data_IF_050922658843
#
_entry.id   IF_050922658843
#
_cell.length_a   1.000
_cell.length_b   1.000
_cell.length_c   1.000
_cell.angle_alpha   90.00
_cell.angle_beta   90.00
_cell.angle_gamma   90.00
#
_symmetry.space_group_name_H-M   'P 1'
#
loop_
_entity.id
_entity.type
_entity.pdbx_description
1 polymer ?
#
# COMPACT_ATOMS: atom_id res chain seq x y z
N UNK A 1 13.09 3.56 26.88
CA UNK A 1 13.00 4.43 25.58
C UNK A 1 14.16 3.64 24.80
N UNK A 2 14.98 2.99 25.19
CA UNK A 2 15.78 1.95 23.78
C UNK A 2 14.88 1.57 23.05
N UNK A 3 13.93 0.85 23.38
CA UNK A 3 13.31 -0.24 22.28
C UNK A 3 12.87 0.46 21.55
N UNK A 4 11.89 1.77 21.52
CA UNK A 4 11.25 2.33 20.90
C UNK A 4 12.06 3.10 19.45
N UNK A 5 13.61 3.31 19.86
CA UNK A 5 14.70 4.05 19.46
C UNK A 5 14.91 3.09 18.39
N UNK A 6 15.30 1.79 18.67
CA UNK A 6 15.42 0.65 17.94
C UNK A 6 14.36 0.52 17.04
N UNK A 7 13.26 0.29 17.24
CA UNK A 7 12.25 0.21 16.55
C UNK A 7 11.77 1.12 14.91
N UNK A 8 12.04 2.65 15.37
CA UNK A 8 12.47 3.53 14.79
C UNK A 8 13.03 3.22 13.47
N UNK A 9 14.19 2.96 14.14
CA UNK A 9 15.76 3.07 13.06
C UNK A 9 15.64 1.82 12.08
N UNK A 10 14.85 1.13 12.48
CA UNK A 10 14.46 -0.57 11.76
C UNK A 10 13.40 0.16 10.82
N UNK A 11 12.21 0.54 11.25
CA UNK A 11 11.05 0.92 9.71
C UNK A 11 11.85 2.05 9.06
N UNK A 12 12.37 3.34 9.37
CA UNK A 12 13.42 4.27 8.37
C UNK A 12 14.34 3.56 7.41
N UNK A 13 15.35 2.83 7.82
CA UNK A 13 16.18 1.74 6.81
C UNK A 13 15.09 0.77 6.19
N UNK A 14 13.84 0.34 6.37
CA UNK A 14 13.19 -0.69 5.66
C UNK A 14 12.46 0.11 4.54
N UNK A 15 11.98 1.38 5.08
CA UNK A 15 11.74 2.46 3.98
C UNK A 15 12.78 2.59 2.74
N UNK A 16 14.11 3.39 3.16
CA UNK A 16 15.06 3.09 2.75
C UNK A 16 15.47 2.42 1.57
N UNK A 17 14.92 0.63 2.12
CA UNK A 17 15.33 -0.53 1.33
C UNK A 17 14.71 -0.10 0.00
N UNK A 18 12.85 0.04 0.68
CA UNK A 18 11.51 -0.03 -0.52
C UNK A 18 12.30 0.86 -1.96
N UNK A 19 12.77 2.01 -1.20
CA UNK A 19 12.87 2.93 -2.00
C UNK A 19 14.02 2.81 -2.86
N UNK A 20 15.36 2.06 -2.56
CA UNK A 20 16.17 1.92 -2.90
C UNK A 20 16.05 0.23 -4.47
N UNK A 21 15.28 -0.41 -3.72
CA UNK A 21 14.61 -1.59 -4.66
C UNK A 21 13.81 -1.01 -5.98
N UNK A 22 12.93 0.01 -5.93
CA UNK A 22 12.04 0.63 -6.64
C UNK A 22 12.85 1.17 -7.53
N UNK A 23 14.11 1.87 -7.49
CA UNK A 23 15.03 2.38 -7.85
C UNK A 23 15.73 1.21 -8.92
N UNK A 24 16.06 0.32 -8.40
CA UNK A 24 17.01 -0.60 -9.10
C UNK A 24 16.01 -1.78 -9.94
N UNK A 25 15.04 -2.22 -9.49
CA UNK A 25 14.49 -3.35 -9.87
C UNK A 25 13.10 -2.82 -10.59
N UNK A 26 12.88 -1.33 -11.15
CA UNK A 26 11.34 -1.03 -11.24
C UNK A 26 10.53 -0.77 -10.60
N UNK A 27 10.57 -1.89 -9.62
CA UNK A 27 9.45 -2.29 -8.84
C UNK A 27 9.09 -1.89 -7.54
N UNK A 28 7.87 -1.48 -6.67
CA UNK A 28 7.89 -0.80 -5.52
C UNK A 28 7.13 -2.10 -4.69
N UNK A 29 8.09 -2.85 -4.40
CA UNK A 29 7.68 -3.82 -3.39
C UNK A 29 7.64 -4.00 -2.06
N UNK A 30 6.46 -2.71 -1.50
CA UNK A 30 6.43 -2.48 -0.16
C UNK A 30 5.63 -3.41 0.76
N UNK A 31 4.66 -3.44 -0.16
CA UNK A 31 3.87 -4.45 0.98
C UNK A 31 4.33 -6.00 1.74
N UNK A 32 5.48 -6.53 0.27
CA UNK A 32 6.27 -7.77 0.46
C UNK A 32 7.19 -7.37 1.59
N UNK A 33 8.25 -6.12 1.52
CA UNK A 33 8.87 -5.78 2.31
C UNK A 33 8.66 -5.24 3.86
N UNK A 34 7.84 -4.71 3.91
CA UNK A 34 6.68 -4.47 5.24
C UNK A 34 5.84 -5.97 6.31
N UNK A 35 5.74 -6.80 5.36
CA UNK A 35 5.40 -8.08 5.56
C UNK A 35 6.10 -8.78 6.59
N UNK A 36 7.88 -8.98 5.95
CA UNK A 36 9.25 -9.69 6.57
C UNK A 36 9.34 -9.29 8.25
N UNK A 37 8.88 -7.72 8.66
CA UNK A 37 8.99 -7.50 10.02
C UNK A 37 8.43 -8.43 10.99
N UNK A 38 6.66 -8.43 10.96
CA UNK A 38 6.32 -9.26 11.85
C UNK A 38 6.53 -10.75 12.16
N UNK A 39 6.55 -11.35 10.74
CA UNK A 39 7.03 -12.60 10.35
C UNK A 39 8.55 -12.78 11.63
N UNK A 40 9.73 -11.81 11.34
CA UNK A 40 10.60 -11.75 12.13
C UNK A 40 10.34 -12.04 13.65
N UNK A 41 9.76 -10.97 14.21
CA UNK A 41 8.90 -10.17 15.28
C UNK A 41 8.64 -11.98 16.19
N UNK A 42 7.67 -12.68 15.24
CA UNK A 42 7.21 -13.46 15.91
C UNK A 42 7.86 -14.80 16.00
N UNK A 43 9.32 -14.94 14.94
CA UNK A 43 10.02 -15.77 14.89
C UNK A 43 10.66 -15.52 16.26
N UNK A 44 11.67 -14.36 16.29
CA UNK A 44 11.88 -13.89 17.29
C UNK A 44 11.97 -13.94 18.46
N UNK A 45 10.39 -14.00 18.44
CA UNK A 45 9.74 -14.15 20.05
C UNK A 45 9.67 -15.65 20.40
N UNK A 46 10.01 -16.19 19.72
CA UNK A 46 9.59 -18.32 19.47
C UNK A 46 10.80 -18.51 20.51
N UNK A 47 11.57 -18.10 19.74
CA UNK A 47 13.23 -18.48 20.05
C UNK A 47 14.04 -18.11 20.68
N UNK A 48 13.24 -16.84 21.61
CA UNK A 48 13.50 -15.87 22.52
C UNK A 48 13.16 -16.72 23.95
N UNK A 49 12.04 -17.26 23.56
CA UNK A 49 11.31 -18.01 25.29
C UNK A 49 11.70 -19.90 24.87
N UNK A 50 12.68 -20.22 23.68
CA UNK A 50 13.16 -21.43 23.70
C UNK A 50 14.00 -21.13 24.24
N UNK A 51 15.51 -20.12 24.06
CA UNK A 51 16.22 -19.62 24.74
C UNK A 51 16.14 -19.31 26.00
N UNK A 52 15.47 -18.98 26.69
CA UNK A 52 15.75 -18.77 28.11
C UNK A 52 15.16 -19.98 28.80
N UNK A 53 14.45 -20.94 28.66
CA UNK A 53 14.32 -21.75 28.75
C UNK A 53 15.43 -23.12 28.84
N UNK A 54 15.82 -22.70 28.09
CA UNK A 54 17.17 -23.62 27.62
C UNK A 54 18.63 -22.80 28.72
N UNK A 55 18.80 -22.10 28.65
CA UNK A 55 19.23 -21.43 29.67
C UNK A 55 18.81 -21.46 31.05
N UNK A 56 17.77 -21.70 31.59
CA UNK A 56 17.19 -21.88 33.09
C UNK A 56 17.87 -23.54 33.55
N UNK A 57 17.90 -24.29 32.29
CA UNK A 57 17.78 -25.08 32.68
C UNK A 57 19.31 -26.03 33.44
N UNK A 58 20.24 -25.56 32.04
CA UNK A 58 21.80 -25.36 31.91
C UNK A 58 22.41 -25.19 33.01
N UNK A 59 21.71 -23.73 33.18
CA UNK A 59 22.29 -23.32 34.70
C UNK A 59 21.58 -24.12 35.99
N UNK A 60 21.22 -24.90 35.74
CA UNK A 60 20.54 -25.69 37.14
C UNK A 60 19.15 -25.49 37.67
N UNK A 61 18.43 -24.36 37.32
CA UNK A 61 16.79 -23.62 37.65
C UNK A 61 16.04 -24.52 37.19
N UNK A 62 16.08 -25.77 37.59
CA UNK A 62 15.11 -26.98 37.26
C UNK A 62 13.85 -27.08 38.32
N UNK A 63 13.08 -27.22 38.29
CA UNK A 63 12.00 -27.66 39.64
C UNK A 63 11.75 -26.53 40.90
N UNK A 64 12.29 -27.21 42.07
CA UNK A 64 12.22 -26.45 42.85
C UNK A 64 13.47 -25.96 43.89
N UNK A 65 14.34 -25.69 42.78
CA UNK A 65 15.48 -25.67 43.53
C UNK A 65 15.58 -23.93 43.74
N UNK A 66 16.33 -23.81 44.74
CA UNK A 66 16.18 -22.58 45.89
C UNK A 66 18.00 -22.03 45.43
N UNK A 67 18.12 -20.91 46.15
CA UNK A 67 19.33 -19.68 45.55
C UNK A 67 20.35 -20.40 46.39
N UNK A 68 20.08 -21.49 47.78
CA UNK A 68 21.39 -22.48 48.31
C UNK A 68 22.05 -23.45 47.34
N UNK A 69 20.66 -24.24 45.82
CA UNK A 69 21.32 -25.09 45.30
C UNK A 69 22.57 -24.30 43.98
N UNK A 70 22.39 -23.43 44.27
CA UNK A 70 23.39 -22.26 43.05
C UNK A 70 24.79 -22.01 43.26
N UNK A 71 25.66 -23.11 42.51
CA UNK A 71 26.62 -22.88 42.26
C UNK A 71 27.48 -22.02 42.10
N UNK A 72 28.62 -21.46 41.85
CA UNK A 72 29.86 -20.36 41.62
C UNK A 72 29.88 -20.52 40.13
N UNK A 73 29.58 -21.92 39.26
CA UNK A 73 29.98 -22.18 38.26
C UNK A 73 28.31 -22.02 37.35
N UNK A 74 27.30 -21.91 37.93
CA UNK A 74 25.65 -21.86 37.52
C UNK A 74 25.64 -20.26 37.40
N UNK A 75 26.00 -19.30 38.63
CA UNK A 75 25.68 -18.22 37.97
C UNK A 75 26.83 -17.78 37.32
N UNK A 76 27.90 -18.31 37.02
CA UNK A 76 28.65 -17.79 35.89
C UNK A 76 28.30 -18.27 34.58
N UNK A 77 27.93 -19.31 34.33
CA UNK A 77 26.64 -19.79 33.18
C UNK A 77 25.99 -19.22 32.60
N UNK A 78 25.29 -18.57 33.71
CA UNK A 78 23.76 -17.82 33.74
C UNK A 78 24.45 -16.63 33.09
N UNK A 79 25.62 -15.82 33.83
CA UNK A 79 26.01 -14.56 33.24
C UNK A 79 26.29 -14.46 31.68
N UNK A 80 26.82 -15.35 31.23
CA UNK A 80 27.87 -15.88 30.27
C UNK A 80 26.46 -15.66 29.32
N UNK A 81 25.43 -16.49 29.23
CA UNK A 81 24.16 -16.49 28.11
C UNK A 81 23.18 -15.38 28.83
N UNK A 82 23.20 -15.02 29.53
CA UNK A 82 22.38 -13.93 29.68
C UNK A 82 22.81 -11.97 29.08
N UNK A 83 23.84 -12.05 29.46
CA UNK A 83 24.83 -11.05 28.98
C UNK A 83 26.41 -11.01 28.35
N UNK A 84 27.25 -11.89 28.42
CA UNK A 84 28.16 -11.59 27.44
C UNK A 84 28.16 -12.09 26.43
N UNK A 85 27.15 -13.19 25.97
CA UNK A 85 26.76 -13.67 24.91
C UNK A 85 26.34 -12.92 24.11
N UNK A 86 24.88 -12.18 24.21
CA UNK A 86 23.97 -10.92 24.12
C UNK A 86 24.93 -9.89 23.38
N UNK A 87 25.55 -9.46 24.24
CA UNK A 87 26.70 -8.16 24.18
C UNK A 87 27.54 -8.09 23.06
N UNK A 88 28.14 -9.56 22.97
CA UNK A 88 29.14 -10.13 21.76
C UNK A 88 28.62 -9.65 20.28
N UNK A 89 27.15 -10.61 19.97
CA UNK A 89 26.16 -10.83 19.54
C UNK A 89 25.71 -9.46 18.68
N UNK A 90 25.44 -8.58 19.61
CA UNK A 90 25.31 -7.15 19.42
C UNK A 90 25.96 -6.31 19.19
N UNK A 91 27.35 -6.62 19.42
CA UNK A 91 28.48 -5.68 18.65
C UNK A 91 28.46 -6.38 17.86
N UNK A 92 28.60 -7.39 16.99
CA UNK A 92 29.13 -8.38 15.88
C UNK A 92 27.38 -7.85 14.90
N UNK A 93 26.15 -7.51 15.05
CA UNK A 93 25.59 -7.05 14.51
C UNK A 93 25.76 -5.36 14.41
N UNK A 94 25.98 -4.82 15.21
CA UNK A 94 26.32 -3.08 14.87
C UNK A 94 27.04 -3.23 13.85
N UNK A 95 28.68 -4.22 13.93
CA UNK A 95 29.57 -3.49 13.05
C UNK A 95 29.39 -4.47 11.62
N UNK A 96 28.22 -5.43 11.67
CA UNK A 96 27.70 -5.79 9.73
C UNK A 96 26.67 -4.86 9.74
N UNK A 97 25.84 -4.29 10.76
CA UNK A 97 25.09 -3.03 10.54
C UNK A 97 26.21 -1.76 9.45
N UNK A 98 26.80 -1.46 10.67
CA UNK A 98 27.63 -0.20 9.63
C UNK A 98 28.43 -0.77 8.80
N UNK A 99 28.92 -1.78 8.35
CA UNK A 99 29.57 -2.29 7.35
C UNK A 99 28.89 -2.36 6.11
N UNK A 100 27.41 -3.08 6.11
CA UNK A 100 26.76 -3.57 4.85
C UNK A 100 25.76 -2.22 4.54
N UNK A 101 25.01 -1.74 5.84
CA UNK A 101 24.19 -0.48 5.53
C UNK A 101 24.83 0.54 4.73
N UNK A 102 24.72 0.60 3.97
CA UNK A 102 25.21 1.90 3.00
C UNK A 102 24.41 2.74 2.29
N UNK A 103 23.16 2.67 2.72
CA UNK A 103 22.19 4.03 2.66
C UNK A 103 22.31 4.87 3.84
N UNK A 104 23.04 6.04 3.56
CA UNK A 104 23.33 7.47 3.99
C UNK A 104 22.14 8.05 3.48
N UNK A 105 21.61 8.98 4.62
CA UNK A 105 20.78 10.10 4.31
C UNK A 105 21.39 11.29 2.91
N UNK A 106 22.39 11.23 2.31
CA UNK A 106 22.36 11.78 1.22
C UNK A 106 22.55 10.63 -0.25
N UNK A 107 22.71 9.43 0.13
CA UNK A 107 22.36 8.40 -0.68
C UNK A 107 20.70 8.34 -0.75
N UNK A 108 20.15 8.53 0.30
CA UNK A 108 18.46 8.48 -0.02
C UNK A 108 18.07 9.44 -0.82
N UNK A 109 19.00 10.81 -0.50
CA UNK A 109 18.28 12.01 -1.31
C UNK A 109 18.38 11.57 -2.90
N UNK A 110 19.83 11.55 -2.89
CA UNK A 110 20.27 11.38 -4.34
C UNK A 110 19.21 10.07 -4.94
N UNK A 111 18.48 8.96 -4.58
CA UNK A 111 17.69 7.88 -4.42
C UNK A 111 16.15 8.88 -4.89
N UNK A 112 15.72 9.18 -4.20
CA UNK A 112 14.74 10.51 -4.30
C UNK A 112 14.74 10.82 -5.53
N UNK A 113 16.03 11.61 -5.51
CA UNK A 113 16.07 12.72 -7.10
C UNK A 113 15.88 11.85 -8.07
N UNK A 114 16.88 10.32 -8.08
CA UNK A 114 16.70 10.25 -9.11
C UNK A 114 15.50 9.22 -9.94
N UNK A 115 14.70 8.82 -8.61
CA UNK A 115 13.34 7.94 -9.11
C UNK A 115 12.35 9.46 -9.29
N UNK A 116 12.49 10.57 -8.65
CA UNK A 116 11.96 11.66 -9.48
C UNK A 116 12.19 12.06 -10.61
N UNK A 117 13.53 12.17 -10.89
CA UNK A 117 13.64 12.06 -12.37
C UNK A 117 13.57 11.21 -13.50
N UNK A 118 13.50 10.19 -12.90
CA UNK A 118 13.01 8.94 -13.84
C UNK A 118 11.35 8.81 -14.22
N UNK A 119 11.04 9.20 -13.24
CA UNK A 119 9.44 9.55 -13.35
C UNK A 119 8.78 10.72 -14.08
N UNK A 120 10.13 11.96 -14.01
CA UNK A 120 9.61 12.94 -14.94
C UNK A 120 10.52 12.59 -16.41
N UNK A 121 11.39 12.00 -16.15
CA UNK A 121 11.63 11.25 -17.93
C UNK A 121 10.71 10.25 -18.38
N UNK A 122 10.26 9.61 -17.89
CA UNK A 122 8.59 8.54 -18.36
C UNK A 122 7.92 9.76 -18.72
N UNK A 123 7.80 11.08 -18.13
CA UNK A 123 6.56 11.92 -18.72
C UNK A 123 7.19 12.60 -19.67
N UNK A 124 8.41 12.17 -20.72
CA UNK A 124 8.55 12.77 -21.53
C UNK A 124 8.48 12.46 -22.98
N UNK A 125 7.74 11.16 -22.79
CA UNK A 125 7.29 10.72 -23.67
C UNK A 125 5.37 10.59 -23.69
N UNK A 126 5.19 11.50 -22.85
CA UNK A 126 4.01 12.45 -22.40
C UNK A 126 3.61 13.71 -23.77
N UNK A 127 4.91 14.46 -24.09
CA UNK A 127 4.61 15.58 -25.31
C UNK A 127 3.70 15.24 -26.12
N UNK A 128 3.17 14.70 -26.80
CA UNK A 128 2.14 14.10 -27.32
C UNK A 128 0.95 14.25 -26.63
N UNK A 129 1.12 14.10 -25.27
CA UNK A 129 -0.25 14.00 -24.42
C UNK A 129 -0.50 15.31 -23.56
N UNK A 130 0.57 16.36 -23.70
CA UNK A 130 0.74 17.74 -23.22
C UNK A 130 -0.87 18.74 -24.09
N UNK A 131 0.08 18.19 -25.49
CA UNK A 131 -0.71 18.89 -26.53
C UNK A 131 -2.54 18.74 -26.49
N UNK A 132 -2.84 17.78 -25.87
CA UNK A 132 -4.15 17.22 -25.91
C UNK A 132 -4.51 17.78 -24.75
N UNK A 133 -4.13 18.36 -23.29
CA UNK A 133 -4.42 19.19 -22.19
C UNK A 133 -4.13 20.47 -21.91
N UNK A 134 -3.49 20.79 -23.10
CA UNK A 134 -3.16 22.52 -23.35
C UNK A 134 -4.74 22.90 -23.76
N UNK A 135 -5.64 22.30 -24.45
CA UNK A 135 -6.59 22.85 -25.75
C UNK A 135 -7.39 23.27 -25.13
N UNK A 136 -8.27 22.04 -23.19
CA UNK A 136 -9.64 22.24 -22.69
C UNK A 136 -9.52 22.80 -21.06
N UNK A 137 -8.06 22.24 -20.66
CA UNK A 137 -8.55 21.94 -19.00
C UNK A 137 -9.35 21.08 -18.36
N UNK A 138 -10.20 20.25 -19.57
CA UNK A 138 -10.84 19.64 -18.90
C UNK A 138 -10.91 18.19 -19.23
N UNK A 139 -11.01 17.55 -18.18
CA UNK A 139 -10.98 15.81 -18.25
C UNK A 139 -12.98 15.28 -18.75
N UNK A 140 -13.21 14.22 -19.74
CA UNK A 140 -14.07 13.64 -19.40
C UNK A 140 -14.28 12.56 -19.03
N UNK A 141 -14.85 12.68 -17.57
CA UNK A 141 -15.34 11.91 -16.86
C UNK A 141 -16.45 10.89 -17.27
N UNK A 142 -16.67 9.22 -17.55
CA UNK A 142 -17.27 8.80 -17.81
C UNK A 142 -17.53 7.75 -16.42
N UNK A 143 -18.81 6.36 -16.77
CA UNK A 143 -19.09 6.01 -15.87
C UNK A 143 -17.81 4.26 -16.18
N UNK A 144 -17.37 4.21 -14.88
CA UNK A 144 -16.45 3.25 -15.19
C UNK A 144 -17.27 1.58 -14.98
N UNK A 145 -18.30 1.57 -14.23
CA UNK A 145 -19.44 0.22 -14.68
C UNK A 145 -20.97 0.53 -15.31
N UNK A 146 -21.57 -0.57 -15.66
CA UNK A 146 -23.21 -0.14 -15.79
C UNK A 146 -23.60 -0.04 -14.19
N UNK A 147 -24.70 0.38 -14.04
CA UNK A 147 -25.44 -0.09 -12.61
C UNK A 147 -25.73 1.12 -12.66
N UNK A 148 -26.61 1.63 -11.02
CA UNK A 148 -27.34 2.33 -10.55
C UNK A 148 -25.94 3.27 -9.59
N UNK A 149 -26.20 4.79 -10.10
CA UNK A 149 -25.00 5.69 -9.96
C UNK A 149 -25.91 6.22 -8.83
N UNK A 150 -25.08 6.69 -7.65
CA UNK A 150 -25.79 7.76 -6.44
C UNK A 150 -24.78 8.58 -6.37
N UNK A 151 -25.08 9.63 -5.23
CA UNK A 151 -23.97 10.34 -4.28
C UNK A 151 -23.57 9.81 -3.54
N UNK A 152 -22.43 10.14 -2.81
CA UNK A 152 -21.53 9.14 -1.79
C UNK A 152 -22.55 10.13 -0.33
N UNK A 153 -23.24 10.91 -0.44
CA UNK A 153 -23.27 11.14 0.67
C UNK A 153 -24.92 10.86 1.01
N UNK A 154 -25.33 10.15 0.07
CA UNK A 154 -26.93 9.05 0.48
C UNK A 154 -26.49 7.76 0.66
N UNK A 155 -24.96 7.55 1.40
CA UNK A 155 -24.48 6.13 2.42
C UNK A 155 -23.42 7.15 3.23
N UNK A 156 -25.06 7.04 4.38
CA UNK A 156 -24.35 7.52 5.43
C UNK A 156 -23.38 6.58 6.47
N UNK A 157 -23.13 5.35 6.01
CA UNK A 157 -22.38 4.47 6.37
C UNK A 157 -20.85 3.70 6.09
N UNK A 158 -20.65 4.42 5.00
CA UNK A 158 -19.62 3.83 3.73
C UNK A 158 -18.36 5.23 4.17
N UNK A 159 -18.88 6.72 4.23
CA UNK A 159 -18.74 7.93 3.55
C UNK A 159 -17.43 8.40 4.34
N UNK A 160 -17.74 8.03 5.44
CA UNK A 160 -16.58 8.73 7.04
C UNK A 160 -15.00 8.42 6.66
N UNK A 161 -14.89 7.62 5.85
CA UNK A 161 -14.33 6.79 5.02
C UNK A 161 -13.04 7.54 3.94
N UNK A 162 -13.92 7.93 2.94
CA UNK A 162 -13.51 8.76 1.91
C UNK A 162 -14.06 10.45 1.32
N UNK A 163 -14.50 10.94 2.60
CA UNK A 163 -14.59 12.83 2.82
C UNK A 163 -15.82 13.21 1.73
N UNK A 164 -16.83 12.31 1.00
CA UNK A 164 -18.06 12.78 0.69
C UNK A 164 -17.44 12.99 -0.82
N UNK A 165 -16.33 12.74 -1.36
CA UNK A 165 -15.95 13.67 -2.64
C UNK A 165 -15.97 12.58 -3.73
N UNK A 166 -16.85 12.19 -4.40
CA UNK A 166 -16.63 11.27 -5.42
C UNK A 166 -18.48 10.89 -5.68
N UNK A 167 -18.88 9.79 -6.20
CA UNK A 167 -20.00 8.95 -6.39
C UNK A 167 -19.28 7.56 -6.44
N UNK A 168 -20.79 6.54 -6.18
CA UNK A 168 -20.29 5.33 -6.03
C UNK A 168 -21.56 4.56 -6.95
N UNK A 169 -21.35 4.09 -7.44
CA UNK A 169 -22.21 2.65 -8.21
C UNK A 169 -22.61 1.29 -8.09
N UNK A 170 -24.00 1.07 -7.70
CA UNK A 170 -23.95 -0.19 -7.30
C UNK A 170 -24.38 -1.31 -8.45
N UNK A 171 -22.95 -1.92 -9.23
CA UNK A 171 -22.91 -2.40 -10.26
C UNK A 171 -23.97 -3.97 -10.69
N UNK A 172 -23.94 -3.83 -12.11
CA UNK A 172 -24.96 -4.52 -12.51
C UNK A 172 -23.98 -5.49 -13.18
N UNK A 173 -22.83 -5.37 -13.53
CA UNK A 173 -21.64 -6.53 -13.98
C UNK A 173 -20.29 -6.09 -13.27
N UNK A 174 -19.75 -7.37 -13.52
CA UNK A 174 -18.13 -7.83 -12.57
C UNK A 174 -16.79 -7.39 -13.81
N UNK A 175 -17.26 -5.95 -14.20
CA UNK A 175 -16.28 -5.26 -14.82
C UNK A 175 -15.87 -3.91 -14.73
N UNK A 176 -14.95 -3.43 -14.17
CA UNK A 176 -14.00 -1.36 -13.95
C UNK A 176 -13.68 -1.36 -15.63
N UNK A 177 -14.10 -0.21 -15.93
CA UNK A 177 -13.03 0.46 -17.37
C UNK A 177 -12.54 1.70 -17.09
N UNK A 178 -11.71 2.23 -17.63
CA UNK A 178 -11.22 3.37 -17.80
C UNK A 178 -12.22 4.92 -17.53
N UNK A 179 -12.04 5.53 -16.78
CA UNK A 179 -13.33 6.49 -16.61
C UNK A 179 -13.07 7.88 -16.94
N UNK A 180 -11.49 7.57 -17.90
CA UNK A 180 -11.43 8.60 -18.85
C UNK A 180 -9.70 8.48 -18.98
N UNK A 181 -9.25 9.01 -19.83
CA UNK A 181 -7.81 8.87 -20.79
C UNK A 181 -6.76 9.55 -20.17
N UNK A 182 -5.72 8.18 -19.32
CA UNK A 182 -5.18 8.49 -18.04
C UNK A 182 -4.23 7.83 -18.19
N UNK A 183 -3.86 7.21 -17.36
CA UNK A 183 -2.71 6.11 -16.69
C UNK A 183 -2.73 5.72 -15.48
N UNK A 184 -2.47 4.48 -15.30
CA UNK A 184 -2.78 3.68 -14.23
C UNK A 184 -1.69 4.09 -13.13
N UNK A 185 -1.92 4.22 -11.84
CA UNK A 185 -1.10 4.92 -11.06
C UNK A 185 -0.52 4.00 -10.15
N UNK A 186 -1.58 2.98 -9.68
CA UNK A 186 -0.68 1.81 -8.74
C UNK A 186 -2.36 1.14 -8.67
N UNK A 187 -1.76 -0.24 -8.00
CA UNK A 187 -3.02 -1.22 -7.55
C UNK A 187 -2.45 -1.78 -6.55
N UNK A 188 -3.24 -2.32 -5.79
CA UNK A 188 -3.13 -2.70 -4.42
C UNK A 188 -2.90 -4.18 -4.84
N UNK A 189 -2.29 -4.88 -4.28
CA UNK A 189 -1.89 -6.36 -4.10
C UNK A 189 -3.03 -7.35 -4.07
N UNK A 190 -4.07 -6.76 -3.47
CA UNK A 190 -5.20 -7.20 -3.00
C UNK A 190 -6.45 -6.76 -3.88
N UNK A 191 -5.89 -5.93 -5.39
CA UNK A 191 -6.43 -5.42 -6.40
C UNK A 191 -7.82 -4.91 -6.13
N UNK A 192 -8.92 -4.71 -5.62
CA UNK A 192 -9.79 -3.95 -5.04
C UNK A 192 -10.03 -2.95 -5.22
N UNK A 193 -8.76 -1.97 -5.47
CA UNK A 193 -8.06 -0.75 -5.83
C UNK A 193 -7.68 0.19 -6.66
N UNK A 194 -7.59 0.78 -7.76
CA UNK A 194 -7.21 1.16 -8.64
C UNK A 194 -6.99 2.91 -8.94
N UNK A 195 -5.68 3.21 -8.61
CA UNK A 195 -5.59 4.94 -8.52
C UNK A 195 -5.44 5.26 -10.15
N UNK A 196 -6.03 5.80 -10.28
CA UNK A 196 -5.84 6.80 -11.79
C UNK A 196 -5.52 8.17 -12.07
N UNK A 197 -4.48 8.36 -12.70
CA UNK A 197 -4.65 10.03 -13.53
C UNK A 197 -4.64 10.31 -14.92
N UNK A 198 -5.60 11.25 -15.01
CA UNK A 198 -5.40 11.73 -16.25
C UNK A 198 -4.92 12.82 -16.44
N UNK A 199 -4.46 13.12 -18.09
CA UNK A 199 -3.47 13.82 -18.63
C UNK A 199 -3.55 15.77 -18.30
N UNK A 200 -4.43 15.84 -17.75
CA UNK A 200 -4.52 17.35 -16.74
C UNK A 200 -4.36 17.10 -14.84
N UNK A 201 -4.19 15.58 -14.81
CA UNK A 201 -3.59 15.61 -13.28
C UNK A 201 -4.53 15.21 -12.35
N UNK A 202 -6.33 15.37 -12.55
CA UNK A 202 -7.42 14.70 -11.76
C UNK A 202 -7.14 13.22 -11.61
N UNK A 203 -6.93 13.27 -10.26
CA UNK A 203 -6.63 12.03 -9.62
C UNK A 203 -7.98 11.18 -9.33
N UNK A 204 -8.07 9.59 -9.29
CA UNK A 204 -9.46 9.56 -8.94
C UNK A 204 -8.87 7.87 -8.73
N UNK A 205 -9.62 7.42 -7.20
CA UNK A 205 -9.84 6.48 -6.78
C UNK A 205 -10.96 5.51 -6.99
N UNK A 206 -10.97 3.73 -7.93
CA UNK A 206 -11.66 3.37 -7.88
C UNK A 206 -11.53 2.11 -6.80
N UNK A 207 -12.81 1.98 -5.68
CA UNK A 207 -12.48 1.13 -5.07
C UNK A 207 -13.73 0.17 -5.20
N UNK A 208 -14.03 -1.23 -4.92
CA UNK A 208 -14.25 -2.08 -5.89
C UNK A 208 -14.95 -3.38 -4.02
N UNK A 209 -15.77 -2.60 -3.94
CA UNK A 209 -16.67 -3.71 -2.89
C UNK A 209 -16.06 -2.90 -1.35
N UNK A 210 -16.71 -3.15 -0.61
CA UNK A 210 -16.60 -2.72 1.18
C UNK A 210 -16.13 -3.92 1.61
N UNK A 211 -14.97 -3.99 2.01
CA UNK A 211 -14.61 -5.36 2.91
C UNK A 211 -13.95 -6.22 1.90
N UNK A 212 -13.46 -5.64 0.55
CA UNK A 212 -13.12 -6.76 -0.17
C UNK A 212 -11.32 -6.55 -0.11
N UNK A 213 -10.96 -6.03 0.51
CA UNK A 213 -9.16 -6.46 1.38
C UNK A 213 -9.06 -7.48 1.69
N UNK A 214 -10.03 -7.76 2.48
CA UNK A 214 -10.00 -9.43 3.59
C UNK A 214 -9.82 -10.28 2.42
N UNK A 215 -10.24 -10.18 0.94
CA UNK A 215 -10.61 -11.25 0.14
C UNK A 215 -8.97 -12.08 -0.56
N UNK A 216 -8.18 -10.87 -0.09
CA UNK A 216 -6.76 -10.73 -0.65
C UNK A 216 -6.44 -11.07 -2.33
N UNK A 217 -7.18 -10.64 -2.98
CA UNK A 217 -7.46 -11.00 -4.54
C UNK A 217 -8.21 -11.63 -5.27
N UNK A 218 -9.15 -12.72 -3.90
CA UNK A 218 -9.55 -13.62 -4.68
C UNK A 218 -10.67 -12.87 -5.55
N UNK A 219 -11.39 -13.24 -6.63
CA UNK A 219 -12.30 -12.70 -7.79
C UNK A 219 -11.80 -11.81 -8.53
N UNK A 220 -10.58 -11.24 -8.33
CA UNK A 220 -10.36 -10.08 -8.88
C UNK A 220 -8.97 -10.42 -10.38
N UNK A 221 -9.36 -9.96 -11.66
CA UNK A 221 -8.49 -9.78 -12.42
C UNK A 221 -8.18 -8.78 -13.44
N UNK A 222 -6.99 -8.21 -12.99
CA UNK A 222 -6.50 -7.02 -13.72
C UNK A 222 -6.48 -7.58 -14.93
N UNK A 223 -6.52 -6.39 -16.15
CA UNK A 223 -6.17 -6.45 -17.27
C UNK A 223 -4.87 -5.41 -18.00
N UNK A 224 -4.27 -4.77 -16.71
CA UNK A 224 -3.77 -3.71 -17.22
C UNK A 224 -2.55 -4.10 -16.08
N UNK A 225 -1.14 -3.44 -16.24
CA UNK A 225 0.01 -3.29 -15.09
C UNK A 225 -0.05 -1.52 -14.57
N UNK A 226 0.77 -1.55 -13.34
CA UNK A 226 0.65 -0.18 -12.97
C UNK A 226 1.61 0.63 -14.18
N UNK A 227 1.66 2.08 -14.32
CA UNK A 227 2.15 2.85 -15.15
C UNK A 227 1.33 3.00 -16.71
N UNK A 228 0.82 1.81 -16.88
CA UNK A 228 0.33 2.06 -18.15
C UNK A 228 -0.95 3.28 -18.34
N UNK A 229 -0.97 3.68 -19.74
CA UNK A 229 -1.41 4.28 -20.36
C UNK A 229 -2.71 3.49 -21.11
N UNK A 230 -4.37 4.24 -20.94
CA UNK A 230 -5.55 3.62 -21.02
C UNK A 230 -6.29 4.47 -21.43
N UNK A 231 -7.22 4.51 -22.20
CA UNK A 231 -8.23 5.32 -22.73
C UNK A 231 -9.91 5.22 -22.06
N UNK A 232 -10.13 6.04 -22.28
CA UNK A 232 -11.92 5.91 -21.68
C UNK A 232 -12.39 4.81 -21.96
N UNK A 233 -13.36 3.86 -20.89
CA UNK A 233 -13.61 2.91 -21.41
C UNK A 233 -12.93 1.94 -22.06
N UNK A 234 -11.74 1.43 -21.78
CA UNK A 234 -11.28 0.71 -21.81
C UNK A 234 -11.33 -0.01 -20.75
N UNK A 235 -11.63 -1.98 -20.66
CA UNK A 235 -11.73 -2.59 -20.06
C UNK A 235 -10.09 -2.82 -18.79
N UNK A 236 -10.20 -2.77 -17.73
CA UNK A 236 -9.25 -2.56 -17.00
C UNK A 236 -9.15 -3.62 -15.58
N UNK A 237 -10.48 -4.38 -15.33
CA UNK A 237 -10.92 -5.23 -14.49
C UNK A 237 -11.57 -6.15 -14.19
N UNK A 238 -11.55 -7.65 -14.33
CA UNK A 238 -13.27 -8.12 -14.14
C UNK A 238 -12.91 -8.39 -12.71
N UNK A 239 -14.23 -8.20 -11.91
CA UNK A 239 -14.37 -8.99 -10.24
C UNK A 239 -16.25 -9.88 -10.03
N UNK A 240 -15.85 -10.53 -9.34
CA UNK A 240 -16.49 -12.08 -9.36
C UNK A 240 -17.89 -11.03 -7.99
N UNK A 241 -18.58 -10.75 -8.52
CA UNK A 241 -19.82 -10.15 -7.59
C UNK A 241 -20.41 -11.20 -6.35
N UNK A 242 -20.48 -12.14 -6.98
CA UNK A 242 -21.18 -13.34 -6.07
C UNK A 242 -20.39 -13.77 -4.94
N UNK A 243 -19.00 -13.64 -5.93
CA UNK A 243 -17.99 -14.24 -4.49
C UNK A 243 -18.09 -13.37 -3.14
N UNK A 244 -18.00 -12.17 -3.57
CA UNK A 244 -18.05 -10.75 -2.76
C UNK A 244 -19.06 -10.98 -2.23
N UNK A 245 -20.51 -10.87 -2.54
CA UNK A 245 -21.32 -11.07 -1.82
C UNK A 245 -21.53 -12.73 -0.75
N UNK A 246 -21.12 -13.39 -1.13
CA UNK A 246 -20.82 -14.66 -0.61
C UNK A 246 -20.01 -14.83 0.31
N UNK A 247 -19.13 -13.76 0.58
CA UNK A 247 -17.99 -13.52 1.33
C UNK A 247 -18.87 -12.61 2.64
N UNK A 248 -20.08 -12.39 2.23
CA UNK A 248 -20.79 -11.64 2.96
C UNK A 248 -19.66 -9.76 2.86
N UNK A 249 -19.26 -9.51 1.89
CA UNK A 249 -18.94 -8.22 1.24
C UNK A 249 -19.98 -7.59 0.47
N UNK A 250 -19.85 -6.20 0.22
CA UNK A 250 -21.22 -5.34 -0.78
C UNK A 250 -20.38 -5.27 -1.68
N UNK A 251 -20.56 -4.86 -2.59
CA UNK A 251 -20.23 -5.49 -4.44
C UNK A 251 -20.02 -3.83 -4.77
N UNK A 252 -20.21 -2.89 -4.02
CA UNK A 252 -20.56 -1.77 -4.47
C UNK A 252 -19.36 -1.02 -4.98
N UNK A 253 -19.09 -0.36 -5.82
CA UNK A 253 -18.20 0.55 -6.61
C UNK A 253 -18.12 2.02 -6.27
N UNK A 254 -16.93 2.39 -5.59
CA UNK A 254 -16.95 3.61 -5.01
C UNK A 254 -15.87 4.70 -5.79
N UNK A 255 -15.98 5.61 -6.59
CA UNK A 255 -15.31 6.29 -7.09
C UNK A 255 -15.33 7.88 -6.48
N UNK A 256 -13.74 8.04 -5.75
CA UNK A 256 -13.05 9.37 -5.38
C UNK A 256 -12.13 10.43 -5.92
N UNK A 257 -11.86 11.47 -6.18
CA UNK A 257 -10.90 12.09 -5.86
C UNK A 257 -10.06 12.61 -5.15
N UNK A 258 -8.99 12.03 -5.24
CA UNK A 258 -7.91 12.31 -3.76
C UNK A 258 -7.32 13.37 -3.68
N UNK A 259 -7.23 14.52 -4.65
CA UNK A 259 -7.24 15.76 -4.27
C UNK A 259 -7.89 16.84 -4.74
N UNK A 260 -9.44 17.02 -4.32
CA UNK A 260 -10.44 17.67 -4.34
C UNK A 260 -10.44 18.92 -4.10
N UNK A 261 -9.27 19.85 -3.60
CA UNK A 261 -9.10 20.73 -3.93
C UNK A 261 -8.49 21.87 -4.90
N UNK A 262 -8.13 20.29 -5.91
CA UNK A 262 -7.44 20.97 -7.23
C UNK A 262 -8.76 20.64 -8.14
N UNK A 263 -9.84 20.19 -8.00
CA UNK A 263 -11.10 20.37 -8.59
C UNK A 263 -11.98 21.67 -8.61
N UNK A 264 -12.17 21.99 -9.91
CA UNK A 264 -12.65 23.87 -9.91
C UNK A 264 -14.40 23.66 -8.69
N UNK A 265 -14.85 22.59 -9.51
CA UNK A 265 -16.02 21.90 -8.96
C UNK A 265 -16.09 20.72 -9.33
N UNK A 266 -16.91 19.87 -7.88
CA UNK A 266 -16.71 18.58 -7.61
C UNK A 266 -18.30 18.12 -8.73
N UNK A 267 -17.98 17.11 -9.51
CA UNK A 267 -19.45 16.56 -10.39
C UNK A 267 -20.24 16.09 -9.24
N UNK A 268 -21.55 16.56 -8.82
CA UNK A 268 -22.70 16.43 -8.50
C UNK A 268 -23.19 15.05 -9.62
N UNK A 269 -23.81 14.37 -8.88
CA UNK A 269 -24.18 13.11 -9.67
C UNK A 269 -25.86 13.37 -9.04
N UNK A 270 -26.90 13.28 -10.20
CA UNK A 270 -28.14 12.36 -10.15
C UNK A 270 -27.99 11.24 -9.98
N UNK A 271 -29.16 10.68 -8.46
CA UNK A 271 -28.79 8.87 -8.78
C UNK A 271 -29.62 8.47 -9.80
N UNK A 272 -29.61 7.59 -10.25
CA UNK A 272 -30.30 6.71 -11.75
C UNK A 272 -29.43 5.78 -12.00
N UNK A 273 -29.92 5.17 -12.94
CA UNK A 273 -29.43 4.25 -13.96
C UNK A 273 -28.05 4.60 -14.99
N UNK A 274 -27.10 4.11 -15.06
CA UNK A 274 -26.06 4.56 -15.78
C UNK A 274 -25.05 3.59 -16.58
N UNK A 275 -24.74 3.37 -17.82
CA UNK A 275 -24.00 2.41 -18.68
C UNK A 275 -22.92 2.65 -18.68
N UNK A 276 -22.08 1.81 -18.52
CA UNK A 276 -19.92 2.42 -18.82
C UNK A 276 -20.13 2.77 -19.72
N UNK A 277 -18.65 3.97 -19.70
CA UNK A 277 -18.85 4.44 -21.13
C UNK A 277 -19.43 6.15 -21.14
N UNK A 278 -20.88 5.99 -20.37
CA UNK A 278 -21.53 6.91 -20.35
C UNK A 278 -20.86 7.77 -19.93
N UNK A 279 -21.15 9.50 -20.45
CA UNK A 279 -20.58 10.87 -19.27
C UNK A 279 -21.00 11.04 -18.33
N UNK A 280 -20.47 11.00 -17.39
CA UNK A 280 -20.61 12.08 -15.95
C UNK A 280 -20.94 12.75 -16.03
N UNK A 281 -19.69 13.53 -16.41
CA UNK A 281 -19.52 14.96 -16.34
C UNK A 281 -18.03 15.45 -17.38
N UNK A 282 -17.75 16.52 -17.00
CA UNK A 282 -16.72 17.44 -17.48
C UNK A 282 -16.25 17.54 -16.26
N UNK A 283 -14.79 17.84 -15.94
CA UNK A 283 -13.81 18.11 -14.68
C UNK A 283 -12.83 18.82 -14.74
N UNK A 284 -12.64 20.01 -14.68
CA UNK A 284 -11.44 21.15 -14.51
C UNK A 284 -11.02 21.26 -13.36
N UNK A 285 -8.95 20.98 -13.50
CA UNK A 285 -8.35 20.43 -12.42
C UNK A 285 -7.67 22.09 -12.62
N UNK A 286 -7.46 22.64 -11.44
CA UNK A 286 -7.14 24.11 -11.18
C UNK A 286 -5.77 23.38 -10.92
N UNK A 287 -5.13 24.70 -12.21
CA UNK A 287 -3.06 24.34 -12.39
C UNK A 287 -2.40 24.72 -10.78
#
# INVERSE_FOLDING_TARGET
YNFTFAQLVTVLTLTDAIEYGQLKNGERNEAVTLSIRPMIDKLTGAFSNGLVSFIAITCGMTGAATAADMTAGNVHTFKSFAFYIPLVLAILALFVFVSKVKLTEKKHAEIVEELQRKLSDGQNDSDKTEEYAKNTGMTRLVAPVSGKIMNVEEMPNVLSEFNGRGFAIRPQEGKIYAPFDGVVRFTFTTRHVIGLVSENGLEMIIHIGIGTVNMRGQGFISHYVDGQKVKAGELLMDFDRDLIVQNGYDDIVVCFFTQPGRIKEIPSVSSGEIVHGEKIADVEVNK
#
